data_IF_523280809440
#
_entry.id   IF_523280809440
#
_cell.length_a   1.000
_cell.length_b   1.000
_cell.length_c   1.000
_cell.angle_alpha   90.00
_cell.angle_beta   90.00
_cell.angle_gamma   90.00
#
_symmetry.space_group_name_H-M   'P 1'
#
loop_
_entity.id
_entity.type
_entity.pdbx_description
1 polymer ?
#
# COMPACT_ATOMS: atom_id res chain seq x y z
N UNK A 1 13.81 4.16 13.77
CA UNK A 1 13.95 5.10 12.41
C UNK A 1 15.04 4.80 12.15
N UNK A 2 16.34 3.22 12.44
CA UNK A 2 16.97 3.54 11.71
C UNK A 2 16.68 2.44 10.31
N UNK A 3 16.18 2.03 9.95
CA UNK A 3 15.41 1.79 8.64
C UNK A 3 14.80 2.74 7.72
N UNK A 4 14.30 3.44 7.85
CA UNK A 4 13.96 4.63 7.21
C UNK A 4 15.47 5.78 6.68
N UNK A 5 16.41 5.72 7.48
CA UNK A 5 17.40 6.81 7.81
C UNK A 5 18.40 5.75 6.35
N UNK A 6 18.37 4.10 6.74
CA UNK A 6 18.69 2.90 5.76
C UNK A 6 18.33 2.86 4.54
N UNK A 7 16.75 3.04 4.08
CA UNK A 7 16.28 3.37 2.95
C UNK A 7 16.66 4.94 1.74
N UNK A 8 16.42 5.59 2.63
CA UNK A 8 16.65 7.09 2.11
C UNK A 8 18.45 7.50 1.47
N UNK A 9 19.05 6.56 2.49
CA UNK A 9 20.72 6.76 2.08
C UNK A 9 20.90 6.10 0.85
N UNK A 10 20.11 5.35 0.79
CA UNK A 10 19.92 4.30 -1.31
C UNK A 10 19.59 5.10 -1.90
N UNK A 11 18.89 6.04 -1.38
CA UNK A 11 17.80 7.36 -2.74
C UNK A 11 16.39 6.53 -2.76
N UNK A 12 15.92 5.39 -1.90
CA UNK A 12 14.32 4.90 -2.27
C UNK A 12 13.70 5.58 -1.88
N UNK A 13 12.61 5.69 -3.06
CA UNK A 13 11.15 6.30 -2.81
C UNK A 13 10.53 5.80 -2.08
N UNK A 14 10.74 6.14 -0.70
CA UNK A 14 9.80 5.77 0.57
C UNK A 14 8.81 6.43 0.74
N UNK A 15 7.32 5.38 0.32
CA UNK A 15 5.78 5.77 1.00
C UNK A 15 5.70 5.17 2.59
N UNK A 16 5.53 6.67 3.10
CA UNK A 16 4.81 5.77 4.36
C UNK A 16 3.54 6.11 4.67
N UNK A 17 2.75 5.09 5.76
CA UNK A 17 1.38 5.03 5.83
C UNK A 17 1.69 4.86 7.36
N UNK A 18 0.99 6.40 7.90
CA UNK A 18 0.85 5.82 9.26
C UNK A 18 -0.03 6.58 9.76
N UNK A 19 -0.73 6.34 11.10
CA UNK A 19 -1.55 6.69 12.19
C UNK A 19 -1.65 8.26 12.58
N UNK A 20 -0.08 8.51 12.94
CA UNK A 20 0.62 9.78 13.34
C UNK A 20 0.99 11.15 12.45
N UNK A 21 -0.26 11.90 12.85
CA UNK A 21 -0.28 13.47 12.44
C UNK A 21 1.09 14.06 12.72
N UNK A 22 1.89 13.87 13.73
CA UNK A 22 2.82 14.51 13.31
C UNK A 22 4.12 14.11 12.75
N UNK A 23 3.84 13.90 11.68
CA UNK A 23 5.03 12.66 10.65
C UNK A 23 5.78 13.96 10.01
N UNK A 24 6.89 14.08 10.03
CA UNK A 24 7.92 15.09 9.61
C UNK A 24 8.34 14.68 7.70
N UNK A 25 8.02 13.31 7.66
CA UNK A 25 8.24 12.86 6.60
C UNK A 25 7.33 13.42 5.08
N UNK A 26 7.57 13.81 3.82
CA UNK A 26 7.29 14.44 3.01
C UNK A 26 6.23 13.13 2.03
N UNK A 27 6.31 12.33 1.69
CA UNK A 27 5.50 11.24 1.37
C UNK A 27 5.16 10.25 2.22
N UNK A 28 3.77 10.36 2.93
CA UNK A 28 2.97 10.40 3.80
C UNK A 28 1.22 10.21 3.29
N UNK A 29 0.96 9.45 3.60
CA UNK A 29 -0.67 8.97 3.66
C UNK A 29 -0.22 9.00 5.47
N UNK A 30 -1.59 9.76 5.74
CA UNK A 30 -2.03 9.61 7.12
C UNK A 30 -3.24 9.19 7.66
N UNK A 31 -3.50 8.42 8.26
CA UNK A 31 -4.84 7.29 8.36
C UNK A 31 -5.37 7.63 9.56
N UNK A 32 -7.02 7.91 9.71
CA UNK A 32 -7.68 7.99 11.24
C UNK A 32 -6.77 7.16 12.05
N UNK A 33 -6.64 7.79 13.34
CA UNK A 33 -6.14 6.67 14.38
C UNK A 33 -7.45 5.69 14.97
N UNK A 34 -6.92 4.73 14.88
CA UNK A 34 -8.31 3.83 15.08
C UNK A 34 -7.40 2.62 15.69
N UNK A 35 -8.00 2.38 17.27
CA UNK A 35 -7.07 1.15 18.08
C UNK A 35 -7.45 -0.25 17.71
N UNK A 36 -8.84 -0.75 17.09
CA UNK A 36 -9.00 -1.91 17.00
C UNK A 36 -8.90 -2.23 15.69
N UNK A 37 -8.75 -1.48 14.78
CA UNK A 37 -9.06 -1.98 13.19
C UNK A 37 -7.99 -1.20 12.20
N UNK A 38 -7.15 -0.83 12.80
CA UNK A 38 -5.56 0.00 12.52
C UNK A 38 -5.19 -0.92 10.94
N UNK A 39 -5.13 -1.97 11.55
CA UNK A 39 -4.36 -2.26 10.55
C UNK A 39 -5.38 -3.09 8.76
N UNK A 40 -6.79 -3.14 9.46
CA UNK A 40 -7.98 -2.99 8.23
C UNK A 40 -7.68 -1.74 7.56
N UNK A 41 -7.42 -0.60 8.42
CA UNK A 41 -7.50 0.63 7.27
C UNK A 41 -6.17 0.65 6.71
N UNK A 42 -4.98 0.36 7.25
CA UNK A 42 -3.81 0.12 6.18
C UNK A 42 -3.93 -0.39 4.81
N UNK A 43 -4.87 -1.51 4.75
CA UNK A 43 -5.18 -2.28 3.67
C UNK A 43 -5.59 -1.42 2.40
N UNK A 44 -6.69 -0.54 3.42
CA UNK A 44 -7.60 -0.04 1.76
C UNK A 44 -6.77 1.15 0.81
N UNK A 45 -5.19 2.32 1.55
CA UNK A 45 -4.67 2.78 0.43
C UNK A 45 -3.92 1.73 -0.25
N UNK A 46 -3.67 0.23 0.14
CA UNK A 46 -2.65 -0.53 -0.68
C UNK A 46 -3.62 -0.99 -1.86
N UNK A 47 -4.70 -1.30 -1.62
CA UNK A 47 -6.46 -1.89 -2.77
C UNK A 47 -5.98 -0.90 -3.52
N UNK A 48 -5.99 0.40 -3.13
CA UNK A 48 -6.17 1.66 -4.15
C UNK A 48 -5.14 1.95 -5.06
N UNK A 49 -3.70 1.97 -4.29
CA UNK A 49 -2.72 1.96 -4.77
C UNK A 49 -2.66 0.70 -5.87
N UNK A 50 -3.03 -0.50 -5.70
CA UNK A 50 -2.86 -1.83 -6.47
C UNK A 50 -3.66 -1.31 -7.69
N UNK A 51 -5.11 -1.17 -7.38
CA UNK A 51 -5.88 -0.51 -8.26
C UNK A 51 -5.65 0.38 -9.39
N UNK A 52 -5.02 1.39 -8.93
CA UNK A 52 -4.82 2.41 -9.82
C UNK A 52 -3.62 2.33 -10.54
N UNK A 53 -2.44 1.49 -10.19
CA UNK A 53 -1.37 1.22 -10.86
C UNK A 53 -1.45 -0.33 -11.97
N UNK A 54 -2.53 -1.01 -11.42
CA UNK A 54 -2.80 -1.97 -12.58
C UNK A 54 -4.10 -0.75 -13.93
N UNK A 55 -4.67 0.03 -13.29
CA UNK A 55 -5.08 0.76 -14.35
C UNK A 55 -3.95 2.05 -15.64
N UNK A 56 -3.18 2.61 -15.05
CA UNK A 56 -1.82 3.07 -15.17
C UNK A 56 -1.29 2.09 -16.07
N UNK A 57 -0.83 0.68 -15.85
CA UNK A 57 -0.13 -0.34 -16.69
C UNK A 57 -0.72 -0.83 -17.84
N UNK A 58 -2.30 -0.69 -17.98
CA UNK A 58 -3.05 -1.06 -18.95
C UNK A 58 -3.56 -2.60 -18.53
N UNK A 59 -3.51 -3.11 -17.26
CA UNK A 59 -3.86 -4.19 -17.02
C UNK A 59 -5.46 -4.69 -16.42
N UNK A 60 -5.89 -5.92 -16.50
CA UNK A 60 -7.18 -5.53 -16.42
C UNK A 60 -7.02 -5.82 -14.60
N UNK A 61 -7.31 -5.28 -13.35
CA UNK A 61 -7.52 -5.61 -12.15
C UNK A 61 -9.00 -6.54 -11.98
N UNK A 62 -9.83 -6.50 -12.86
CA UNK A 62 -11.15 -7.85 -12.51
C UNK A 62 -9.98 -9.29 -13.03
N UNK A 63 -9.45 -9.22 -14.16
CA UNK A 63 -8.95 -10.54 -14.56
C UNK A 63 -7.73 -10.59 -14.55
N UNK A 64 -6.91 -10.41 -13.55
CA UNK A 64 -5.45 -10.40 -13.45
C UNK A 64 -4.97 -12.08 -14.27
N UNK A 65 -3.49 -11.97 -14.57
CA UNK A 65 -2.84 -12.80 -15.61
C UNK A 65 -2.58 -14.55 -14.31
N UNK A 66 -3.35 -15.24 -14.91
CA UNK A 66 -2.75 -16.95 -14.69
C UNK A 66 -3.73 -16.93 -13.19
N UNK A 67 -4.85 -16.10 -12.86
CA UNK A 67 -5.54 -16.03 -11.75
C UNK A 67 -6.89 -16.59 -11.90
N UNK A 68 -7.82 -17.49 -11.19
CA UNK A 68 -9.19 -17.73 -11.35
C UNK A 68 -9.51 -17.36 -9.69
N UNK A 69 -10.69 -16.82 -9.79
CA UNK A 69 -11.68 -16.92 -8.40
C UNK A 69 -11.74 -17.79 -7.79
N UNK A 70 -11.77 -18.84 -8.41
CA UNK A 70 -11.95 -20.53 -7.32
C UNK A 70 -11.15 -21.14 -8.35
N UNK A 71 -10.42 -21.45 -7.64
CA UNK A 71 -9.34 -22.91 -8.25
C UNK A 71 -10.21 -24.09 -8.56
N UNK A 72 -11.04 -24.79 -8.81
CA UNK A 72 -11.41 -25.90 -9.22
C UNK A 72 -10.44 -26.71 -9.84
N UNK A 73 -9.85 -27.44 -8.76
CA UNK A 73 -9.53 -28.98 -10.04
C UNK A 73 -10.40 -30.31 -9.60
N UNK A 74 -10.43 -31.16 -10.31
CA UNK A 74 -11.08 -32.43 -10.25
C UNK A 74 -9.63 -33.34 -10.26
#
# INVERSE_FOLDING_TARGET
MNIYEQLKSREANILLITDNNNCPHKNKLILPKNDTYANLLCVIPLQLLAYKLSIVKGINPDKPKNLAKVVTVE
#
